data_IF_568501167535
#
_entry.id   IF_568501167535
#
_cell.length_a   1.000
_cell.length_b   1.000
_cell.length_c   1.000
_cell.angle_alpha   90.00
_cell.angle_beta   90.00
_cell.angle_gamma   90.00
#
_symmetry.space_group_name_H-M   'P 1'
#
loop_
_entity.id
_entity.type
_entity.pdbx_description
1 polymer ?
#
# COMPACT_ATOMS: atom_id res chain seq x y z
N UNK A 1 -19.78 -48.65 -22.06
CA UNK A 1 -20.95 -47.91 -21.60
C UNK A 1 -20.53 -47.18 -20.40
N UNK A 2 -19.23 -46.11 -20.60
CA UNK A 2 -19.09 -45.07 -19.47
C UNK A 2 -20.02 -44.17 -19.42
N UNK A 3 -20.76 -43.97 -18.01
CA UNK A 3 -21.64 -42.95 -18.09
C UNK A 3 -20.39 -42.02 -17.36
N UNK A 4 -19.99 -40.95 -18.06
CA UNK A 4 -19.40 -39.49 -17.77
C UNK A 4 -20.89 -38.96 -17.36
N UNK A 5 -20.43 -38.65 -15.84
CA UNK A 5 -21.09 -37.83 -14.90
C UNK A 5 -20.85 -36.14 -16.04
N UNK A 6 -21.35 -35.45 -16.23
CA UNK A 6 -21.09 -33.91 -16.63
C UNK A 6 -21.03 -33.54 -15.38
N UNK A 7 -19.97 -33.32 -14.95
CA UNK A 7 -19.51 -31.98 -13.90
C UNK A 7 -19.88 -30.84 -14.03
N UNK A 8 -21.55 -30.98 -13.74
CA UNK A 8 -21.73 -29.39 -14.17
C UNK A 8 -21.95 -28.64 -12.42
N UNK A 9 -20.37 -28.60 -12.13
CA UNK A 9 -19.96 -27.45 -10.77
C UNK A 9 -20.91 -26.00 -11.40
N UNK A 10 -22.07 -26.19 -10.61
CA UNK A 10 -22.60 -24.39 -11.07
C UNK A 10 -21.90 -23.48 -10.08
N UNK A 11 -20.86 -23.64 -9.33
CA UNK A 11 -19.60 -23.65 -8.66
C UNK A 11 -18.35 -23.59 -9.53
N UNK A 12 -18.78 -22.40 -10.75
CA UNK A 12 -17.73 -22.67 -12.33
C UNK A 12 -16.80 -21.67 -11.75
N UNK A 13 -15.92 -21.09 -12.73
CA UNK A 13 -15.08 -20.01 -12.60
C UNK A 13 -15.10 -18.95 -12.08
N UNK A 14 -16.19 -18.37 -12.16
CA UNK A 14 -16.64 -17.33 -11.65
C UNK A 14 -17.28 -16.99 -10.26
N UNK A 15 -17.07 -17.91 -9.28
CA UNK A 15 -17.32 -18.26 -7.65
C UNK A 15 -15.74 -18.27 -6.99
N UNK A 16 -15.38 -19.51 -7.95
CA UNK A 16 -14.49 -20.62 -6.61
C UNK A 16 -12.93 -19.48 -6.59
N UNK A 17 -12.63 -18.59 -7.63
CA UNK A 17 -11.63 -17.94 -7.93
C UNK A 17 -11.83 -16.67 -5.94
N UNK A 18 -13.42 -16.32 -6.39
CA UNK A 18 -13.79 -15.22 -5.33
C UNK A 18 -13.30 -16.02 -3.90
N UNK A 19 -14.21 -17.15 -3.80
CA UNK A 19 -13.85 -17.57 -2.66
C UNK A 19 -12.50 -17.81 -2.21
N UNK A 20 -11.63 -18.38 -2.60
CA UNK A 20 -10.18 -18.87 -2.99
C UNK A 20 -9.57 -17.33 -2.45
N UNK A 21 -9.74 -16.16 -2.92
CA UNK A 21 -9.47 -14.83 -2.68
C UNK A 21 -10.04 -14.25 -1.11
N UNK A 22 -11.19 -14.26 -1.05
CA UNK A 22 -11.66 -13.85 0.33
C UNK A 22 -10.89 -14.74 1.40
N UNK A 23 -10.97 -16.47 1.52
CA UNK A 23 -10.36 -17.07 1.79
C UNK A 23 -8.75 -16.75 2.60
N UNK A 24 -7.85 -16.14 1.59
CA UNK A 24 -6.61 -16.36 1.17
C UNK A 24 -6.81 -14.47 1.66
N UNK A 25 -7.30 -13.86 1.94
CA UNK A 25 -7.65 -12.54 2.41
C UNK A 25 -7.65 -12.76 3.89
N UNK A 26 -8.33 -13.14 3.92
CA UNK A 26 -8.97 -13.64 5.93
C UNK A 26 -7.74 -14.46 6.73
N UNK A 27 -7.05 -15.26 5.82
CA UNK A 27 -5.98 -15.99 6.18
C UNK A 27 -4.18 -14.83 6.63
N UNK A 28 -3.62 -14.58 5.18
CA UNK A 28 -3.08 -13.72 5.09
C UNK A 28 -2.79 -11.93 5.01
N UNK A 29 -4.09 -11.47 4.86
CA UNK A 29 -3.58 -10.16 5.12
C UNK A 29 -4.16 -9.39 6.40
N UNK A 30 -5.94 -9.96 6.70
CA UNK A 30 -6.43 -9.78 7.95
C UNK A 30 -5.94 -10.75 8.89
N UNK A 31 -4.45 -10.96 8.88
CA UNK A 31 -3.75 -11.34 10.23
C UNK A 31 -4.05 -12.63 10.80
N UNK A 32 -4.89 -13.00 10.68
CA UNK A 32 -4.70 -14.53 11.07
C UNK A 32 -3.42 -15.48 11.17
N UNK A 33 -3.24 -15.94 10.02
CA UNK A 33 -1.87 -16.40 9.66
C UNK A 33 -0.94 -16.01 9.84
N UNK A 34 -0.70 -14.83 8.96
CA UNK A 34 0.21 -14.15 8.75
C UNK A 34 0.91 -13.18 9.65
N UNK A 35 0.01 -12.89 10.51
CA UNK A 35 -0.14 -12.30 11.80
C UNK A 35 0.53 -13.16 12.71
N UNK A 36 -0.14 -14.15 12.87
CA UNK A 36 0.43 -15.15 13.82
C UNK A 36 2.04 -15.83 13.42
N UNK A 37 2.29 -16.22 12.24
CA UNK A 37 3.37 -16.50 11.67
C UNK A 37 4.02 -15.73 12.31
N UNK A 38 3.95 -14.14 11.90
CA UNK A 38 4.79 -12.81 12.02
C UNK A 38 5.48 -12.79 13.58
N UNK A 39 3.85 -12.61 14.53
CA UNK A 39 4.26 -12.66 15.99
C UNK A 39 4.95 -13.70 16.55
N UNK A 40 4.63 -14.88 15.93
CA UNK A 40 5.28 -16.60 16.31
C UNK A 40 6.73 -15.93 16.29
N UNK A 41 7.15 -15.50 15.02
CA UNK A 41 8.42 -16.00 14.42
C UNK A 41 9.26 -14.50 15.61
N UNK A 42 8.31 -12.81 15.67
CA UNK A 42 9.23 -12.29 16.29
C UNK A 42 9.24 -12.71 17.82
N UNK A 43 8.50 -13.31 18.30
CA UNK A 43 8.42 -14.21 19.56
C UNK A 43 9.67 -14.91 20.12
N UNK A 44 9.71 -15.55 18.85
CA UNK A 44 11.29 -16.65 18.90
C UNK A 44 12.30 -16.08 19.11
N UNK A 45 12.33 -14.98 17.82
CA UNK A 45 13.30 -14.19 17.48
C UNK A 45 13.76 -13.45 18.85
N UNK A 46 12.90 -12.76 19.71
CA UNK A 46 12.85 -12.32 20.82
C UNK A 46 13.30 -12.72 22.08
N UNK A 47 12.57 -14.41 22.33
CA UNK A 47 13.10 -15.31 23.29
C UNK A 47 14.75 -15.78 23.25
N UNK A 48 14.63 -15.96 21.85
CA UNK A 48 15.92 -16.80 21.97
C UNK A 48 17.68 -15.96 21.52
N UNK A 49 17.49 -14.46 20.82
CA UNK A 49 18.38 -13.63 20.77
C UNK A 49 18.61 -12.99 21.75
N UNK A 50 17.36 -12.61 22.82
CA UNK A 50 17.65 -11.98 23.85
C UNK A 50 17.52 -10.13 23.59
N UNK A 51 17.96 -10.18 22.46
CA UNK A 51 17.89 -8.70 21.59
C UNK A 51 16.37 -7.36 21.79
N UNK A 52 15.71 -7.76 22.08
CA UNK A 52 14.68 -7.11 22.63
C UNK A 52 14.02 -7.02 23.34
N UNK A 53 13.46 -5.86 23.98
CA UNK A 53 12.74 -5.73 25.43
C UNK A 53 11.62 -5.71 25.10
N UNK A 54 10.58 -6.87 24.92
CA UNK A 54 9.18 -6.92 24.53
C UNK A 54 8.66 -7.54 25.92
N UNK A 55 8.15 -7.40 27.33
CA UNK A 55 7.41 -7.92 27.69
C UNK A 55 5.95 -8.49 27.22
N UNK A 56 6.18 -9.55 27.09
CA UNK A 56 5.00 -10.52 26.48
C UNK A 56 3.96 -10.62 27.56
N UNK A 57 4.41 -10.38 28.61
CA UNK A 57 3.79 -10.53 30.08
C UNK A 57 2.64 -9.44 30.43
N UNK A 58 2.79 -8.56 29.63
CA UNK A 58 2.25 -7.38 30.35
C UNK A 58 2.11 -6.01 29.63
N UNK A 59 1.14 -5.81 28.67
CA UNK A 59 0.28 -4.96 27.87
C UNK A 59 0.87 -4.56 26.66
N UNK A 60 -0.74 -3.54 25.99
CA UNK A 60 -0.43 -3.97 24.43
C UNK A 60 0.85 -3.49 23.84
N UNK A 61 0.23 -3.08 21.89
CA UNK A 61 1.36 -2.66 21.35
C UNK A 61 2.50 -1.08 21.52
N UNK A 62 1.78 -0.77 22.75
CA UNK A 62 2.57 0.29 23.54
C UNK A 62 3.59 0.22 23.82
N UNK A 63 4.26 -0.96 24.49
CA UNK A 63 5.13 -1.72 24.99
C UNK A 63 6.63 -2.06 23.86
N UNK A 64 5.89 -2.02 23.08
CA UNK A 64 7.41 -2.61 21.96
C UNK A 64 7.76 -1.26 21.89
N UNK A 65 9.49 -1.47 21.99
CA UNK A 65 10.46 -0.35 21.84
C UNK A 65 10.06 -0.25 20.14
N UNK A 66 10.69 0.83 19.99
CA UNK A 66 10.52 1.58 18.10
C UNK A 66 11.36 0.92 17.66
N UNK A 67 12.68 0.58 17.51
CA UNK A 67 13.39 -0.51 16.63
C UNK A 67 13.00 -1.70 16.99
N UNK A 68 12.34 -2.56 18.00
CA UNK A 68 11.29 -3.18 17.75
C UNK A 68 9.84 -3.46 16.80
N UNK A 69 9.35 -2.68 16.84
CA UNK A 69 8.28 -2.37 15.72
C UNK A 69 8.94 -2.19 14.22
N UNK A 70 10.00 -1.33 14.55
CA UNK A 70 10.46 -1.69 12.79
C UNK A 70 11.02 -3.09 12.35
N UNK A 71 11.62 -3.55 13.16
CA UNK A 71 12.17 -5.35 12.91
C UNK A 71 10.61 -6.17 12.29
N UNK A 72 9.64 -5.94 13.37
CA UNK A 72 8.49 -6.77 13.14
C UNK A 72 8.06 -6.01 11.92
N UNK A 73 7.73 -5.21 11.49
CA UNK A 73 7.42 -5.11 10.24
C UNK A 73 8.13 -5.16 8.97
N UNK A 74 9.64 -5.08 9.07
CA UNK A 74 10.45 -5.78 8.05
C UNK A 74 9.78 -7.52 7.88
N UNK A 75 10.37 -8.00 9.32
CA UNK A 75 9.61 -9.84 9.05
C UNK A 75 8.80 -9.78 8.68
N UNK A 76 7.34 -9.70 9.07
CA UNK A 76 6.00 -9.26 9.05
C UNK A 76 5.58 -9.09 7.64
N UNK A 77 5.62 -8.08 7.01
CA UNK A 77 6.15 -7.89 5.33
C UNK A 77 6.54 -8.67 4.46
N UNK A 78 7.59 -9.38 4.91
CA UNK A 78 8.73 -10.31 4.71
C UNK A 78 7.96 -11.58 4.13
N UNK A 79 7.65 -11.93 5.26
CA UNK A 79 6.85 -12.89 5.56
C UNK A 79 5.25 -13.12 4.37
N UNK A 80 4.52 -12.07 4.66
CA UNK A 80 3.32 -12.14 3.83
C UNK A 80 3.75 -12.03 2.69
N UNK A 81 5.06 -10.91 2.06
CA UNK A 81 5.47 -11.50 0.17
C UNK A 81 5.67 -12.85 0.27
N UNK A 82 6.42 -13.75 0.90
CA UNK A 82 6.82 -14.87 0.69
C UNK A 82 5.55 -15.79 0.56
N UNK A 83 4.18 -15.58 1.76
CA UNK A 83 2.95 -16.04 1.51
C UNK A 83 2.19 -15.71 0.38
N UNK A 84 2.04 -14.55 0.16
CA UNK A 84 1.89 -14.48 -1.14
C UNK A 84 2.01 -15.12 -2.92
N UNK A 85 3.30 -15.25 -2.78
CA UNK A 85 4.44 -15.65 -3.70
C UNK A 85 3.90 -17.20 -3.75
N UNK A 86 4.12 -17.68 -2.73
CA UNK A 86 3.39 -19.08 -2.09
C UNK A 86 2.53 -19.01 -3.07
N UNK A 87 1.56 -18.59 -2.26
CA UNK A 87 0.26 -19.16 -2.07
C UNK A 87 -0.14 -19.35 -4.10
N UNK A 88 0.16 -17.94 -4.72
CA UNK A 88 0.06 -17.77 -6.34
C UNK A 88 0.77 -18.81 -6.90
N UNK A 89 2.03 -19.72 -6.50
CA UNK A 89 3.07 -20.44 -7.40
C UNK A 89 2.12 -21.35 -7.53
N UNK A 90 1.71 -22.08 -5.61
CA UNK A 90 1.01 -23.52 -5.57
C UNK A 90 -0.16 -23.69 -5.86
N UNK A 91 -1.10 -22.64 -5.61
CA UNK A 91 -2.42 -22.32 -5.83
C UNK A 91 -3.25 -22.48 -6.89
N UNK A 92 -2.65 -21.11 -7.89
CA UNK A 92 -3.14 -20.51 -8.65
C UNK A 92 -1.72 -21.50 -9.73
N UNK A 93 -0.26 -21.77 -9.92
CA UNK A 93 0.08 -22.85 -10.71
C UNK A 93 0.19 -21.70 -12.05
N UNK A 94 0.31 -20.31 -11.90
CA UNK A 94 1.12 -19.05 -12.84
C UNK A 94 2.13 -18.80 -12.56
N UNK A 95 3.34 -18.16 -13.75
CA UNK A 95 4.14 -17.55 -13.60
C UNK A 95 3.89 -16.13 -13.08
N UNK A 96 5.07 -15.53 -12.27
CA UNK A 96 4.52 -13.70 -11.59
C UNK A 96 4.20 -13.27 -12.46
N UNK A 97 4.85 -13.28 -14.01
CA UNK A 97 4.34 -12.08 -15.06
C UNK A 97 2.80 -12.27 -15.67
N UNK A 98 1.95 -12.77 -15.11
CA UNK A 98 0.72 -13.37 -15.09
C UNK A 98 -0.03 -12.09 -13.92
N UNK A 99 0.70 -12.15 -12.99
CA UNK A 99 -0.18 -10.90 -12.18
C UNK A 99 0.81 -9.41 -12.83
N UNK A 100 1.20 -9.56 -13.87
CA UNK A 100 1.98 -8.43 -14.59
C UNK A 100 2.97 -8.36 -13.71
N UNK A 101 3.14 -9.04 -13.25
CA UNK A 101 4.78 -8.47 -11.75
C UNK A 101 6.14 -9.35 -12.72
N UNK A 102 6.60 -8.61 -13.49
CA UNK A 102 7.81 -9.04 -14.80
C UNK A 102 9.10 -8.32 -14.27
N UNK A 103 10.21 -8.68 -14.43
CA UNK A 103 11.57 -8.21 -13.41
C UNK A 103 12.38 -7.77 -15.15
N UNK A 104 11.88 -7.02 -16.07
CA UNK A 104 13.00 -6.75 -17.36
C UNK A 104 13.13 -5.20 -17.41
N UNK A 105 13.96 -5.07 -18.12
CA UNK A 105 14.48 -3.70 -18.20
C UNK A 105 13.58 -2.11 -18.47
N UNK A 106 12.15 -2.80 -19.68
CA UNK A 106 11.25 -2.38 -19.53
C UNK A 106 10.47 -2.10 -18.74
N UNK A 107 10.42 -2.44 -17.54
CA UNK A 107 9.73 -2.30 -16.21
C UNK A 107 10.55 -1.09 -15.11
N UNK A 108 11.65 -0.90 -15.71
CA UNK A 108 12.26 0.15 -14.93
C UNK A 108 11.88 1.35 -14.91
N UNK A 109 11.41 1.46 -15.97
CA UNK A 109 10.54 2.34 -16.94
C UNK A 109 9.13 3.11 -16.63
N UNK A 110 8.79 1.47 -15.93
CA UNK A 110 7.23 1.95 -15.39
C UNK A 110 7.23 1.86 -14.10
N UNK A 111 7.91 1.22 -13.19
CA UNK A 111 8.57 1.90 -11.73
C UNK A 111 8.72 3.34 -11.47
N UNK A 112 9.84 3.91 -12.55
CA UNK A 112 9.75 5.29 -12.60
C UNK A 112 9.07 5.76 -12.90
N UNK A 113 8.29 5.93 -13.86
CA UNK A 113 7.14 6.64 -13.49
C UNK A 113 6.13 6.49 -12.67
N UNK A 114 5.71 5.39 -12.07
CA UNK A 114 5.13 5.55 -11.07
C UNK A 114 5.71 6.15 -9.43
N UNK A 115 7.03 6.20 -9.31
CA UNK A 115 7.78 6.97 -8.56
C UNK A 115 7.56 8.25 -8.73
N UNK A 116 7.40 8.85 -9.79
CA UNK A 116 7.35 10.09 -10.38
C UNK A 116 5.75 10.62 -10.02
N UNK A 117 4.37 9.57 -10.00
CA UNK A 117 3.63 10.11 -9.85
C UNK A 117 3.18 10.15 -8.40
N UNK A 118 3.97 9.39 -7.50
CA UNK A 118 3.82 9.30 -6.61
C UNK A 118 4.33 10.39 -5.48
N UNK A 119 5.14 10.91 -6.20
CA UNK A 119 6.10 12.22 -5.72
C UNK A 119 5.44 13.21 -5.93
N UNK A 120 5.07 13.38 -7.31
CA UNK A 120 4.19 14.49 -7.87
C UNK A 120 2.69 14.64 -7.26
N UNK A 121 2.08 13.62 -6.53
CA UNK A 121 0.68 13.52 -5.71
C UNK A 121 0.89 14.25 -4.41
N UNK A 122 1.92 14.01 -3.80
CA UNK A 122 2.72 13.96 -2.78
C UNK A 122 2.73 15.26 -2.30
N UNK A 123 3.56 15.96 -3.42
CA UNK A 123 3.84 17.59 -3.57
C UNK A 123 2.84 18.47 -3.94
N UNK A 124 1.70 17.80 -4.71
CA UNK A 124 0.61 18.77 -4.84
C UNK A 124 0.18 18.81 -4.03
N UNK A 125 -0.47 18.04 -2.96
CA UNK A 125 -1.49 17.85 -1.88
C UNK A 125 -0.91 18.68 -0.87
N UNK A 126 0.67 18.61 -0.72
CA UNK A 126 1.40 18.86 0.31
C UNK A 126 0.81 20.81 -0.21
N UNK A 127 1.48 20.65 -1.38
CA UNK A 127 1.62 22.27 -1.81
C UNK A 127 0.18 23.19 -1.53
N UNK A 128 -0.34 22.35 -2.02
CA UNK A 128 -2.26 22.71 -1.91
C UNK A 128 -2.33 23.23 -0.30
N UNK A 129 -2.00 21.82 0.63
CA UNK A 129 -2.11 22.28 2.06
C UNK A 129 -1.48 23.75 2.42
N UNK A 130 0.08 23.92 2.06
CA UNK A 130 0.87 24.78 2.67
C UNK A 130 0.21 26.38 1.92
N UNK A 131 -0.43 26.13 0.64
CA UNK A 131 -0.99 27.62 -0.01
C UNK A 131 -2.30 27.78 1.20
N UNK A 132 -3.04 26.89 1.40
CA UNK A 132 -4.36 27.32 2.17
C UNK A 132 -3.96 27.59 3.51
N UNK A 133 -2.61 27.50 4.03
CA UNK A 133 -2.10 27.72 5.44
C UNK A 133 -2.50 26.47 6.34
N UNK A 134 -2.70 24.91 5.94
CA UNK A 134 -3.36 24.14 6.45
C UNK A 134 -1.50 23.25 7.24
N UNK A 135 -0.91 23.83 6.49
CA UNK A 135 0.25 23.06 6.77
C UNK A 135 1.60 24.15 6.66
N UNK A 136 2.24 23.58 7.60
CA UNK A 136 3.44 25.01 7.88
C UNK A 136 5.09 24.24 8.27
N UNK A 137 5.51 24.18 7.31
CA UNK A 137 7.00 23.64 7.31
C UNK A 137 8.17 24.21 7.96
N UNK A 138 9.05 23.70 8.26
CA UNK A 138 10.84 24.01 8.79
C UNK A 138 11.66 22.83 8.36
N UNK A 139 12.83 23.13 7.85
CA UNK A 139 14.26 22.35 7.76
C UNK A 139 13.72 21.34 9.27
N UNK A 140 13.79 20.29 8.70
CA UNK A 140 13.56 18.91 9.62
C UNK A 140 14.41 17.95 10.23
N UNK A 141 16.07 18.24 9.38
CA UNK A 141 16.97 17.39 9.70
C UNK A 141 18.14 17.17 10.69
N UNK A 142 18.28 16.59 11.52
CA UNK A 142 18.91 17.08 12.72
C UNK A 142 20.30 15.40 12.82
N UNK A 143 21.47 16.49 13.50
CA UNK A 143 22.29 15.24 14.41
C UNK A 143 21.66 14.34 15.36
N UNK A 144 21.14 13.61 14.73
CA UNK A 144 20.58 12.09 15.85
C UNK A 144 21.96 10.99 15.96
N UNK A 145 20.89 9.90 16.96
CA UNK A 145 22.33 8.72 17.53
C UNK A 145 22.27 8.04 15.84
N UNK A 146 23.41 7.38 15.60
CA UNK A 146 23.03 6.29 14.44
C UNK A 146 22.61 5.20 15.15
N UNK A 147 21.77 4.52 15.90
CA UNK A 147 20.84 3.87 15.82
C UNK A 147 19.73 4.48 15.17
N UNK A 148 19.68 5.66 15.86
CA UNK A 148 18.12 6.06 15.06
C UNK A 148 18.00 6.02 13.00
N UNK A 149 19.49 6.67 12.58
CA UNK A 149 19.62 6.53 11.16
C UNK A 149 19.72 4.86 10.57
N UNK A 150 19.59 4.49 11.51
CA UNK A 150 19.76 2.54 11.25
C UNK A 150 18.00 2.55 10.80
N UNK A 151 17.54 3.10 12.27
CA UNK A 151 16.42 2.93 12.18
C UNK A 151 15.57 3.26 11.27
N UNK A 152 15.74 4.94 10.73
CA UNK A 152 15.22 5.09 9.76
C UNK A 152 15.23 4.59 7.98
N UNK A 153 16.71 4.08 8.24
CA UNK A 153 16.54 2.99 7.03
C UNK A 153 15.90 1.95 7.17
N UNK A 154 15.57 1.03 8.36
CA UNK A 154 14.75 -0.08 8.29
C UNK A 154 13.43 0.21 8.03
N UNK A 155 13.18 1.66 8.66
CA UNK A 155 11.49 1.88 8.25
C UNK A 155 11.13 2.49 7.03
N UNK A 156 12.76 3.22 6.23
CA UNK A 156 12.15 2.98 4.83
C UNK A 156 12.10 1.80 4.36
N UNK A 157 12.80 0.83 4.61
CA UNK A 157 12.72 -0.56 4.16
C UNK A 157 11.56 -1.05 4.23
N UNK A 158 10.87 -1.37 5.16
CA UNK A 158 9.67 -1.70 6.07
C UNK A 158 8.01 -0.60 5.34
N UNK A 159 8.22 0.74 5.79
CA UNK A 159 6.88 1.15 5.13
C UNK A 159 6.94 1.71 3.58
N UNK A 160 7.91 2.13 3.15
CA UNK A 160 8.50 2.75 1.92
C UNK A 160 8.67 1.48 0.69
N UNK A 161 9.28 0.01 0.59
CA UNK A 161 9.69 -0.53 0.09
C UNK A 161 8.92 -1.91 0.07
N UNK A 162 8.76 -2.66 1.41
CA UNK A 162 8.25 -3.56 1.71
C UNK A 162 6.63 -4.15 1.36
N UNK A 163 5.98 -2.52 2.46
CA UNK A 163 4.58 -2.72 2.62
C UNK A 163 3.91 -2.55 1.52
N UNK A 164 4.34 -1.24 0.25
CA UNK A 164 4.13 -1.37 -0.98
C UNK A 164 3.92 -2.48 -1.94
N UNK A 165 4.95 -3.13 -1.77
CA UNK A 165 5.66 -4.61 -2.66
C UNK A 165 4.76 -5.16 -2.14
N UNK A 166 4.39 -6.17 -0.98
CA UNK A 166 3.44 -6.75 -0.54
C UNK A 166 2.25 -6.75 -0.54
N UNK A 167 1.56 -4.80 -0.56
CA UNK A 167 0.27 -4.41 -0.46
C UNK A 167 -0.54 -4.66 -1.92
N UNK A 168 0.35 -4.24 -2.93
CA UNK A 168 0.62 -4.25 -4.41
C UNK A 168 0.31 -5.67 -5.20
N UNK A 169 0.98 -6.38 -4.58
CA UNK A 169 1.41 -7.86 -4.73
C UNK A 169 -0.09 -8.31 -4.70
N UNK A 170 -0.31 -8.48 -3.10
CA UNK A 170 -1.74 -8.86 -3.09
C UNK A 170 -2.70 -8.51 -3.44
N UNK A 171 -2.86 -7.23 -3.24
CA UNK A 171 -4.14 -6.24 -4.13
C UNK A 171 -4.59 -6.76 -5.55
N UNK A 172 -3.58 -5.84 -6.43
CA UNK A 172 -3.57 -5.90 -7.70
C UNK A 172 -2.97 -7.08 -8.05
N UNK A 173 -1.73 -7.56 -7.84
CA UNK A 173 -0.99 -9.09 -8.11
C UNK A 173 -2.23 -10.28 -8.37
N UNK A 174 -2.63 -10.53 -7.12
CA UNK A 174 -3.21 -11.52 -6.79
C UNK A 174 -4.58 -11.28 -6.55
N UNK A 175 -5.83 -10.61 -5.93
CA UNK A 175 -6.97 -10.19 -6.18
C UNK A 175 -7.56 -10.07 -7.31
N UNK A 176 -6.92 -8.92 -7.21
CA UNK A 176 -7.63 -8.32 -8.83
C UNK A 176 -7.56 -8.90 -9.62
N UNK A 177 -6.54 -9.73 -9.97
CA UNK A 177 -6.07 -10.69 -11.69
C UNK A 177 -8.12 -11.89 -11.56
N UNK A 178 -7.29 -12.12 -9.97
CA UNK A 178 -8.47 -13.72 -10.27
C UNK A 178 -10.00 -13.28 -9.92
N UNK A 179 -9.85 -11.80 -9.29
CA UNK A 179 -11.71 -11.49 -9.18
C UNK A 179 -11.91 -10.97 -10.65
N UNK A 180 -10.86 -10.08 -11.60
CA UNK A 180 -11.54 -9.98 -12.58
C UNK A 180 -11.63 -11.09 -13.72
N UNK A 181 -10.80 -12.49 -13.78
CA UNK A 181 -11.35 -13.64 -14.39
C UNK A 181 -12.72 -13.70 -14.66
N UNK A 182 -13.08 -13.60 -13.58
CA UNK A 182 -15.22 -14.22 -12.93
C UNK A 182 -16.05 -13.02 -13.64
N UNK A 183 -15.67 -12.01 -12.70
CA UNK A 183 -16.62 -10.42 -12.89
C UNK A 183 -16.25 -9.61 -13.58
N UNK A 184 -14.93 -9.08 -14.46
CA UNK A 184 -14.62 -8.11 -15.20
C UNK A 184 -13.78 -7.08 -14.45
N UNK A 185 -12.99 -6.02 -15.04
CA UNK A 185 -12.50 -5.67 -14.77
C UNK A 185 -12.87 -4.23 -13.47
N UNK A 186 -14.27 -3.70 -13.78
CA UNK A 186 -14.72 -2.70 -12.99
C UNK A 186 -15.31 -3.24 -11.61
N UNK A 187 -15.99 -4.43 -11.77
CA UNK A 187 -16.16 -5.54 -10.76
C UNK A 187 -14.82 -5.40 -9.86
N UNK A 188 -13.87 -6.22 -10.35
CA UNK A 188 -12.52 -6.33 -10.06
C UNK A 188 -11.43 -5.35 -8.91
N UNK A 189 -11.91 -3.82 -9.67
CA UNK A 189 -11.16 -2.67 -9.35
C UNK A 189 -12.28 -1.97 -7.96
N UNK A 190 -13.48 -2.21 -8.05
CA UNK A 190 -14.64 -1.95 -6.88
C UNK A 190 -14.07 -2.60 -5.71
N UNK A 191 -14.39 -3.59 -6.05
CA UNK A 191 -14.27 -4.90 -4.61
C UNK A 191 -12.51 -5.00 -4.13
N UNK A 192 -11.58 -4.66 -4.84
CA UNK A 192 -10.50 -4.96 -3.82
C UNK A 192 -10.03 -3.88 -3.50
N UNK A 193 -10.82 -2.42 -4.21
CA UNK A 193 -10.71 -1.29 -3.80
C UNK A 193 -11.61 -0.71 -2.27
N UNK A 194 -12.54 -1.52 -1.94
CA UNK A 194 -13.31 -1.64 -1.11
C UNK A 194 -12.77 -2.06 0.31
N UNK A 195 -11.79 -3.64 -0.45
CA UNK A 195 -11.43 -4.45 0.67
C UNK A 195 -9.99 -3.98 1.21
N UNK A 196 -9.09 -2.93 0.21
CA UNK A 196 -8.02 -2.22 0.42
C UNK A 196 -8.10 -1.22 1.77
N UNK A 197 -9.04 -0.52 1.35
CA UNK A 197 -9.45 0.71 1.69
C UNK A 197 -10.02 0.47 3.63
N UNK A 198 -10.86 -0.80 3.51
CA UNK A 198 -11.53 -1.71 4.48
C UNK A 198 -10.46 -2.27 5.59
N UNK A 199 -9.08 -2.43 4.78
CA UNK A 199 -8.34 -2.62 5.88
C UNK A 199 -7.58 -2.01 6.71
N UNK A 200 -6.96 -0.47 6.12
CA UNK A 200 -6.79 0.51 6.88
C UNK A 200 -8.00 1.01 7.89
N UNK A 201 -9.01 1.08 8.22
CA UNK A 201 -9.74 1.18 9.36
C UNK A 201 -8.78 0.33 11.16
N UNK A 202 -8.25 -0.33 10.68
CA UNK A 202 -7.20 -1.24 11.41
C UNK A 202 -6.08 -0.41 12.24
N UNK A 203 -6.05 0.76 10.90
CA UNK A 203 -4.97 1.83 11.26
C UNK A 203 -4.75 2.41 12.58
N UNK A 204 -4.09 2.98 13.28
CA UNK A 204 -4.14 4.02 14.10
C UNK A 204 -4.69 5.15 13.88
N UNK A 205 -5.29 5.69 14.34
CA UNK A 205 -5.78 7.07 13.84
C UNK A 205 -6.72 7.25 12.49
N UNK A 206 -7.44 5.86 12.15
CA UNK A 206 -8.05 5.95 11.34
C UNK A 206 -9.05 6.58 10.69
N UNK A 207 -8.82 7.30 9.86
CA UNK A 207 -10.29 8.12 9.94
C UNK A 207 -11.08 7.76 8.17
N UNK A 208 -12.62 7.82 7.99
CA UNK A 208 -13.29 7.94 7.57
C UNK A 208 -12.40 8.25 5.78
N UNK A 209 -12.27 9.44 6.15
CA UNK A 209 -12.00 10.22 4.67
C UNK A 209 -10.61 9.55 3.98
N UNK A 210 -10.05 9.26 5.09
CA UNK A 210 -8.62 9.12 4.91
C UNK A 210 -8.62 6.91 4.09
N UNK A 211 -9.82 6.06 4.85
CA UNK A 211 -10.25 4.72 4.23
C UNK A 211 -10.76 5.22 2.64
N UNK A 212 -11.98 6.42 2.47
CA UNK A 212 -12.39 6.85 1.19
C UNK A 212 -11.09 6.78 0.14
N UNK A 213 -10.40 8.13 0.38
CA UNK A 213 -8.83 8.61 -0.29
C UNK A 213 -8.39 7.12 -0.43
N UNK A 214 -7.74 6.19 0.26
CA UNK A 214 -7.54 5.22 -0.01
C UNK A 214 -7.74 4.03 -1.35
N UNK A 215 -8.90 3.78 -0.96
CA UNK A 215 -10.05 2.97 -2.12
C UNK A 215 -10.29 3.88 -3.73
N UNK A 216 -10.06 5.45 -3.16
CA UNK A 216 -9.82 6.07 -4.46
C UNK A 216 -8.04 5.67 -5.12
N UNK A 217 -7.05 5.83 -4.31
CA UNK A 217 -5.77 5.30 -4.87
C UNK A 217 -6.26 4.31 -4.89
N UNK A 218 -6.80 2.93 -4.58
CA UNK A 218 -6.62 1.59 -5.56
C UNK A 218 -7.21 1.73 -6.47
N UNK A 219 -8.10 2.89 -7.00
CA UNK A 219 -8.90 2.85 -8.29
C UNK A 219 -7.68 3.38 -9.10
N UNK A 220 -6.98 4.38 -8.56
CA UNK A 220 -6.38 4.76 -9.37
C UNK A 220 -5.04 3.78 -9.85
N UNK A 221 -4.69 2.99 -9.11
CA UNK A 221 -3.09 2.18 -9.07
C UNK A 221 -4.13 1.17 -10.19
N UNK A 222 -5.00 0.40 -10.16
CA UNK A 222 -5.83 -0.34 -11.24
C UNK A 222 -5.86 -0.10 -12.68
N UNK A 223 -6.12 1.46 -12.43
CA UNK A 223 -6.20 2.14 -13.73
C UNK A 223 -5.11 2.20 -14.55
N UNK A 224 -3.79 2.84 -13.51
CA UNK A 224 -2.55 2.29 -14.40
C UNK A 224 -2.01 1.30 -14.41
N UNK A 225 -2.02 -0.07 -13.54
CA UNK A 225 -1.87 -1.39 -13.63
C UNK A 225 -1.95 -1.79 -15.06
N UNK A 226 -3.86 -1.86 -15.50
CA UNK A 226 -4.07 -2.15 -16.84
C UNK A 226 -4.04 -1.28 -17.95
N UNK A 227 -3.36 0.07 -17.66
CA UNK A 227 -2.57 0.43 -19.07
C UNK A 227 -1.42 0.55 -19.60
N UNK A 228 -0.78 0.49 -18.53
CA UNK A 228 0.85 0.18 -18.72
C UNK A 228 0.95 -1.72 -18.25
N UNK A 229 0.20 -2.24 -18.57
CA UNK A 229 0.22 -3.67 -17.91
C UNK A 229 1.79 -4.20 -16.88
N UNK A 230 1.85 -3.42 -16.06
CA UNK A 230 2.82 -3.25 -15.11
C UNK A 230 2.31 -3.20 -14.07
N UNK A 231 2.82 -4.04 -12.65
CA UNK A 231 2.49 -4.14 -11.26
C UNK A 231 3.74 -2.82 -10.43
N UNK A 232 4.94 -2.68 -11.17
CA UNK A 232 5.60 -1.92 -10.97
C UNK A 232 5.15 -0.74 -11.35
N UNK A 233 4.30 -0.04 -11.63
CA UNK A 233 3.93 1.34 -11.87
C UNK A 233 2.69 1.56 -10.42
N UNK A 234 2.23 0.89 -9.75
CA UNK A 234 1.27 0.81 -9.05
C UNK A 234 2.38 1.06 -7.24
N UNK A 235 3.16 -0.40 -7.69
CA UNK A 235 4.30 -0.43 -6.89
C UNK A 235 4.87 1.05 -6.62
N UNK A 236 5.88 1.48 -7.42
CA UNK A 236 6.49 2.85 -7.70
C UNK A 236 5.35 3.77 -6.55
N UNK A 237 4.09 4.27 -7.76
CA UNK A 237 3.33 4.90 -7.01
C UNK A 237 2.89 5.50 -5.28
N UNK A 238 2.64 4.06 -5.10
CA UNK A 238 2.64 3.96 -3.63
C UNK A 238 3.74 3.47 -2.47
N UNK A 239 5.41 3.44 -3.24
CA UNK A 239 6.42 3.13 -2.52
C UNK A 239 6.78 5.14 -2.61
N UNK A 240 6.68 5.87 -3.81
CA UNK A 240 7.09 7.06 -3.22
C UNK A 240 6.10 8.02 -2.53
N UNK A 241 4.58 8.03 -2.84
CA UNK A 241 3.54 8.12 -1.77
C UNK A 241 4.15 8.35 -0.28
N UNK A 242 4.39 6.72 0.66
CA UNK A 242 4.35 6.53 1.53
C UNK A 242 6.26 7.17 2.11
N UNK A 243 7.20 7.12 1.26
CA UNK A 243 8.32 8.03 1.52
C UNK A 243 8.58 9.13 1.63
N UNK A 244 7.59 9.89 0.47
CA UNK A 244 7.43 11.49 0.32
C UNK A 244 6.61 11.88 1.62
N UNK A 245 5.02 11.39 1.88
CA UNK A 245 4.62 11.26 3.11
C UNK A 245 5.21 11.83 4.64
N UNK A 246 5.79 10.37 4.77
CA UNK A 246 6.76 10.15 6.02
C UNK A 246 7.91 10.82 5.92
N UNK A 247 8.89 10.70 5.36
CA UNK A 247 10.29 11.12 5.39
C UNK A 247 10.52 12.20 4.61
N UNK A 248 9.50 13.14 3.65
CA UNK A 248 9.71 14.00 2.77
C UNK A 248 9.45 15.60 3.62
N UNK A 249 8.36 14.88 4.20
CA UNK A 249 6.79 16.08 4.45
C UNK A 249 6.89 16.35 5.77
N UNK A 250 7.57 14.97 6.82
CA UNK A 250 7.42 14.93 7.92
C UNK A 250 5.88 14.60 8.57
N UNK A 251 4.64 14.31 7.69
CA UNK A 251 3.48 13.44 7.95
C UNK A 251 3.17 12.23 8.22
N UNK A 252 2.26 12.24 9.35
CA UNK A 252 2.10 10.78 9.75
C UNK A 252 1.60 9.73 8.26
N UNK A 253 2.43 8.87 7.86
CA UNK A 253 1.57 8.00 6.82
C UNK A 253 1.31 6.52 7.47
N UNK A 254 -0.51 6.76 7.13
CA UNK A 254 -1.53 5.52 7.09
C UNK A 254 -1.85 5.77 9.15
N UNK A 255 -1.37 7.26 9.82
CA UNK A 255 -1.74 6.94 11.03
C UNK A 255 -0.16 6.51 12.10
N UNK A 256 0.98 6.03 11.18
CA UNK A 256 1.99 5.76 11.88
C UNK A 256 2.90 7.40 11.58
N UNK A 257 3.48 7.69 12.77
CA UNK A 257 3.83 8.90 13.02
C UNK A 257 5.77 9.01 13.28
N UNK A 258 6.58 9.93 12.46
CA UNK A 258 7.79 10.45 12.83
C UNK A 258 8.03 9.68 14.59
N UNK A 259 7.21 10.29 15.34
CA UNK A 259 7.31 10.51 16.54
C UNK A 259 6.72 9.40 17.24
N UNK A 260 6.35 8.32 16.94
CA UNK A 260 5.58 7.21 17.20
C UNK A 260 6.51 6.19 17.09
N UNK A 261 7.49 6.14 15.62
CA UNK A 261 8.37 5.10 16.07
C UNK A 261 9.78 5.95 16.55
N UNK A 262 9.70 6.97 17.17
CA UNK A 262 11.55 7.17 17.70
C UNK A 262 12.21 7.92 16.34
N UNK A 263 11.96 8.29 15.53
CA UNK A 263 12.41 8.91 13.93
C UNK A 263 12.50 10.60 14.21
N UNK A 264 12.62 11.03 15.37
CA UNK A 264 12.50 12.80 15.13
C UNK A 264 13.97 12.79 14.57
N UNK A 265 13.94 14.40 13.72
CA UNK A 265 15.43 14.45 13.29
C UNK A 265 15.49 14.07 11.87
N UNK A 266 15.08 12.90 11.35
CA UNK A 266 14.92 11.91 10.36
C UNK A 266 14.17 12.86 9.10
N UNK A 267 13.51 13.21 9.31
CA UNK A 267 12.62 14.05 7.87
C UNK A 267 13.08 14.96 7.15
N UNK A 268 13.39 15.14 6.28
CA UNK A 268 13.69 16.47 5.24
C UNK A 268 13.00 17.68 5.76
N UNK A 269 11.59 17.68 6.29
CA UNK A 269 10.88 18.64 6.99
C UNK A 269 10.20 18.60 8.36
N UNK A 270 9.93 19.21 8.83
CA UNK A 270 9.09 18.89 10.35
C UNK A 270 7.98 19.80 9.59
N UNK A 271 6.69 19.47 9.82
CA UNK A 271 5.60 19.89 9.19
C UNK A 271 4.88 19.62 10.50
N UNK A 272 3.87 21.23 10.81
CA UNK A 272 2.61 21.21 11.51
C UNK A 272 1.57 21.81 10.61
N UNK A 273 0.57 20.83 11.35
CA UNK A 273 -0.36 21.14 10.22
C UNK A 273 -1.78 21.68 11.43
N UNK A 274 -2.14 22.57 10.59
CA UNK A 274 -3.37 23.64 11.54
C UNK A 274 -4.69 23.28 10.97
N UNK A 275 -6.55 23.77 11.50
CA UNK A 275 -7.24 23.76 11.08
C UNK A 275 -7.94 22.23 11.23
N UNK A 276 -9.37 21.83 10.56
CA UNK A 276 -10.12 20.67 10.94
C UNK A 276 -9.44 19.96 10.07
N UNK A 277 -9.47 18.68 10.82
CA UNK A 277 -9.16 17.22 10.62
C UNK A 277 -9.72 16.53 8.90
N UNK A 278 -10.59 16.76 8.52
CA UNK A 278 -11.16 17.23 7.02
C UNK A 278 -10.00 17.43 6.23
N UNK A 279 -9.52 18.56 6.48
CA UNK A 279 -8.93 19.64 5.59
C UNK A 279 -7.19 19.08 6.00
N UNK A 280 -6.61 18.77 7.08
CA UNK A 280 -5.41 18.44 7.42
C UNK A 280 -5.24 16.80 7.66
N UNK A 281 -6.43 16.02 7.86
CA UNK A 281 -6.25 13.91 7.86
C UNK A 281 -5.75 14.14 9.24
N UNK A 282 -5.62 15.29 10.02
CA UNK A 282 -5.25 14.82 11.32
C UNK A 282 -4.34 13.95 11.86
N UNK A 283 -4.76 12.68 13.04
CA UNK A 283 -3.32 11.91 13.13
C UNK A 283 -3.24 10.58 11.81
N UNK A 284 -4.40 10.46 11.04
CA UNK A 284 -4.04 9.52 9.94
C UNK A 284 -2.72 10.54 8.91
N UNK A 285 -3.09 11.18 9.04
CA UNK A 285 -2.23 11.99 7.82
C UNK A 285 -3.13 12.95 6.92
N UNK A 286 -2.08 13.78 5.95
CA UNK A 286 -2.99 14.05 4.38
C UNK A 286 -3.56 13.10 3.84
N UNK A 287 -3.32 12.11 3.95
CA UNK A 287 -3.94 10.70 3.19
C UNK A 287 -5.48 11.16 3.39
N UNK A 288 -5.66 11.37 4.83
CA UNK A 288 -7.00 11.55 4.87
C UNK A 288 -7.74 12.96 4.92
N UNK A 289 -6.89 14.09 4.47
CA UNK A 289 -7.84 15.40 3.53
C UNK A 289 -8.39 15.29 2.41
N UNK A 290 -9.42 16.50 2.43
CA UNK A 290 -10.42 16.28 0.78
C UNK A 290 -9.45 16.79 -0.29
N UNK A 291 -8.70 17.54 0.36
CA UNK A 291 -7.56 17.75 -0.80
C UNK A 291 -7.46 16.91 -1.67
N UNK A 292 -6.95 16.20 -0.98
CA UNK A 292 -6.14 14.52 -1.43
C UNK A 292 -7.37 13.87 -2.29
N UNK A 293 -8.74 14.05 -1.52
CA UNK A 293 -9.96 13.04 -2.00
C UNK A 293 -10.35 14.64 -3.75
N UNK A 294 -9.74 15.75 -3.90
CA UNK A 294 -10.27 16.22 -4.89
C UNK A 294 -9.29 16.11 -5.80
N UNK A 295 -7.99 15.97 -5.43
CA UNK A 295 -6.72 15.54 -6.61
C UNK A 295 -6.58 14.37 -7.09
N UNK A 296 -7.28 13.23 -5.84
CA UNK A 296 -7.61 11.69 -6.85
C UNK A 296 -8.39 11.76 -8.08
N UNK A 297 -9.70 12.68 -7.67
CA UNK A 297 -10.86 12.84 -8.31
C UNK A 297 -9.82 13.44 -9.65
N UNK A 298 -9.03 14.45 -9.56
CA UNK A 298 -8.76 15.03 -10.72
C UNK A 298 -7.88 14.19 -11.85
N UNK A 299 -6.45 13.44 -10.62
CA UNK A 299 -6.04 12.57 -11.58
C UNK A 299 -6.69 11.61 -11.89
N UNK A 300 -7.97 10.61 -12.37
CA UNK A 300 -8.87 9.63 -12.35
C UNK A 300 -9.52 10.59 -13.50
N UNK A 301 -9.94 11.26 -13.33
CA UNK A 301 -10.36 11.99 -14.64
C UNK A 301 -9.49 12.76 -15.66
N UNK A 302 -8.92 12.86 -15.50
CA UNK A 302 -7.10 13.31 -16.35
C UNK A 302 -6.87 12.02 -16.86
N UNK A 303 -6.83 11.03 -16.29
CA UNK A 303 -6.05 9.30 -16.34
C UNK A 303 -7.43 8.99 -17.52
N UNK A 304 -8.76 9.10 -17.17
CA UNK A 304 -9.66 8.70 -18.39
C UNK A 304 -10.08 9.39 -19.70
N UNK A 305 -9.38 11.09 -19.57
CA UNK A 305 -9.85 11.73 -20.71
C UNK A 305 -8.38 11.81 -21.42
N UNK A 306 -7.35 11.38 -21.03
CA UNK A 306 -5.75 11.27 -21.83
C UNK A 306 -6.00 9.67 -22.51
N UNK A 307 -6.75 8.90 -21.88
CA UNK A 307 -6.87 7.64 -22.49
C UNK A 307 -7.95 7.72 -23.68
N UNK A 308 -9.11 8.44 -23.51
CA UNK A 308 -9.91 8.61 -24.83
C UNK A 308 -9.93 9.38 -25.95
N UNK A 309 -8.68 10.32 -25.50
CA UNK A 309 -7.55 11.33 -26.60
C UNK A 309 -7.11 10.26 -27.36
N UNK A 310 -6.16 9.28 -26.99
CA UNK A 310 -5.20 8.42 -27.46
C UNK A 310 -5.99 7.87 -28.42
N UNK A 311 -7.38 6.70 -27.76
CA UNK A 311 -8.26 5.95 -28.63
C UNK A 311 -8.74 6.91 -30.33
N UNK A 312 -8.71 8.25 -30.35
CA UNK A 312 -9.39 8.71 -31.16
C UNK A 312 -8.32 9.36 -32.22
N UNK A 313 -8.13 8.43 -33.49
CA UNK A 313 -7.13 8.76 -34.51
C UNK A 313 -7.16 10.51 -34.99
N UNK A 314 -6.19 10.88 -35.13
CA UNK A 314 -5.62 12.16 -35.49
C UNK A 314 -6.59 12.47 -36.92
N UNK A 315 -8.22 13.16 -36.45
CA UNK A 315 -8.63 13.45 -37.54
C UNK A 315 -8.01 14.65 -38.23
N UNK A 316 -7.04 15.09 -38.73
CA UNK A 316 -6.54 16.27 -39.12
C UNK A 316 -5.50 16.13 -39.62
N UNK A 317 -4.91 15.44 -41.09
CA UNK A 317 -3.97 14.76 -41.93
C UNK A 317 -4.64 15.01 -42.90
N UNK A 318 -5.41 15.83 -43.55
CA UNK A 318 -5.90 15.61 -44.84
C UNK A 318 -5.48 17.26 -45.13
#
# INVERSE_FOLDING_TARGET
MTIGIPRKAFLSERVWPIVRVLLLQLLLWMGIVGNLVGWLLLALLVDQLHWLKIDFHGKTLDTISPDGKVIGFVVLFTVNLVLVVLAWRLMERKPLRAMLWEFSRKQRRTLAWGLLAGLGEVLLVFGVMTALGAARSTWGLAAVPSKTILMAFGWILASSILGPIVEEVLNRGYWFQNIKRGWGVVAAAIVTALLFGGAHLLNPNAEILGVINIALSAITYVLGLVWLRSLWFPIGWHAAWNFAQFFIVGLPNSGISVSSMGLDGTTLLVTTTSGPTWLTGGGFGMEASVIRTIILFGIIAAMFWFKQRRAQPSASAA
#
